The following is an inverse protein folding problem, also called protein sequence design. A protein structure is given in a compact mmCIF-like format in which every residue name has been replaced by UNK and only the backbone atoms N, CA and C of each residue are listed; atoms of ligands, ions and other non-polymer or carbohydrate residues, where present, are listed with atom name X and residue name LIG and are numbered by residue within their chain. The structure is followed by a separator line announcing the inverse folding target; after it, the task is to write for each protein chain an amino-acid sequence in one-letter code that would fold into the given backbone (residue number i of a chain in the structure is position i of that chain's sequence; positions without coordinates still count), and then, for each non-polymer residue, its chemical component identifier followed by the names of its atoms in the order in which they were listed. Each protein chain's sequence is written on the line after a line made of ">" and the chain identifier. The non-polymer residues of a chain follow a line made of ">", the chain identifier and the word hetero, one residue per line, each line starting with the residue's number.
data_IF_645240777645
#
_entry.id   IF_645240777645
#
_cell.length_a   1.000
_cell.length_b   1.000
_cell.length_c   1.000
_cell.angle_alpha   90.00
_cell.angle_beta   90.00
_cell.angle_gamma   90.00
#
_symmetry.space_group_name_H-M   'P 1'
#
loop_
_entity.id
_entity.type
_entity.pdbx_description
1 polymer ?
#
# COMPACT_ATOMS: atom_id res chain seq x y z
N UNK A 1 -10.11 -13.30 9.15
CA UNK A 1 -10.08 -13.53 7.54
C UNK A 1 -10.91 -12.45 7.20
N UNK A 2 -10.27 -11.42 6.36
CA UNK A 2 -10.43 -10.35 5.49
C UNK A 2 -11.39 -10.53 4.83
N UNK A 3 -12.44 -10.13 4.49
CA UNK A 3 -13.58 -10.18 3.44
C UNK A 3 -14.24 -9.02 3.09
N UNK A 4 -14.79 -9.10 1.71
CA UNK A 4 -15.15 -7.80 1.09
C UNK A 4 -16.80 -8.68 1.04
N UNK A 5 -17.89 -8.09 1.26
CA UNK A 5 -19.28 -8.90 1.44
C UNK A 5 -20.07 -8.52 -0.20
N UNK A 6 -20.43 -9.46 -0.49
CA UNK A 6 -21.42 -9.33 -1.74
C UNK A 6 -22.55 -8.06 -1.44
N UNK A 7 -22.87 -7.33 -1.70
CA UNK A 7 -23.81 -6.20 -1.81
C UNK A 7 -25.35 -6.90 -2.51
N UNK A 8 -25.65 -7.94 -2.79
CA UNK A 8 -26.50 -8.77 -3.41
C UNK A 8 -27.37 -9.79 -2.81
N UNK A 9 -25.84 -10.79 -1.91
CA UNK A 9 -26.48 -12.17 -1.37
C UNK A 9 -25.52 -12.28 0.24
N UNK A 10 -25.57 -13.27 0.20
CA UNK A 10 -24.26 -13.79 1.71
C UNK A 10 -23.23 -14.57 1.17
N UNK A 11 -22.61 -14.13 0.36
CA UNK A 11 -21.55 -14.44 0.11
C UNK A 11 -20.44 -13.48 -0.34
N UNK A 12 -19.42 -13.57 -0.70
CA UNK A 12 -18.38 -12.40 -0.74
C UNK A 12 -17.59 -12.27 -1.57
N UNK A 13 -16.95 -10.92 -2.56
CA UNK A 13 -16.40 -10.85 -3.56
C UNK A 13 -14.95 -11.78 -3.44
N UNK A 14 -14.81 -12.32 -4.40
CA UNK A 14 -13.30 -13.02 -4.62
C UNK A 14 -12.69 -12.65 -5.92
N UNK A 15 -11.55 -12.20 -6.36
CA UNK A 15 -10.78 -12.33 -7.24
C UNK A 15 -10.73 -12.98 -8.33
N UNK A 16 -10.93 -12.51 -9.55
CA UNK A 16 -11.28 -13.21 -10.54
C UNK A 16 -10.31 -12.99 -11.92
N UNK A 17 -9.70 -14.03 -12.89
CA UNK A 17 -9.36 -13.40 -14.09
C UNK A 17 -10.46 -13.62 -14.97
N UNK A 18 -10.64 -12.48 -15.85
CA UNK A 18 -11.43 -12.40 -17.18
C UNK A 18 -10.98 -11.38 -18.28
N UNK A 19 -11.40 -11.51 -19.21
CA UNK A 19 -11.50 -11.02 -20.42
C UNK A 19 -10.21 -9.53 -20.55
N UNK A 20 -11.21 -8.69 -19.38
CA UNK A 20 -10.84 -7.08 -19.49
C UNK A 20 -9.84 -7.10 -18.55
N UNK A 21 -9.18 -8.42 -18.18
CA UNK A 21 -8.42 -8.07 -17.11
C UNK A 21 -9.11 -8.69 -15.42
N UNK A 22 -8.30 -8.45 -14.44
CA UNK A 22 -8.60 -8.82 -13.00
C UNK A 22 -10.13 -8.16 -12.46
N UNK A 23 -10.95 -8.40 -12.16
CA UNK A 23 -12.07 -8.26 -11.40
C UNK A 23 -12.45 -8.95 -10.27
N UNK A 24 -13.32 -8.43 -9.58
CA UNK A 24 -14.03 -9.11 -7.99
C UNK A 24 -15.49 -9.61 -8.59
N UNK A 25 -15.52 -10.87 -8.36
CA UNK A 25 -16.41 -11.48 -8.76
C UNK A 25 -17.42 -12.24 -7.70
N UNK A 26 -19.27 -12.35 -7.29
CA UNK A 26 -19.60 -12.84 -5.59
C UNK A 26 -18.72 -14.39 -5.75
N UNK A 27 -18.61 -15.11 -4.57
CA UNK A 27 -18.22 -16.38 -4.32
C UNK A 27 -19.50 -17.00 -4.74
N UNK A 28 -20.70 -16.59 -4.88
CA UNK A 28 -21.94 -17.73 -4.79
C UNK A 28 -22.63 -17.74 -7.13
N UNK A 29 -21.92 -16.95 -7.27
CA UNK A 29 -21.71 -17.17 -9.09
C UNK A 29 -21.90 -19.01 -9.13
N UNK A 30 -22.68 -19.02 -10.15
CA UNK A 30 -23.49 -18.36 -11.00
C UNK A 30 -24.85 -18.12 -10.12
N UNK A 31 -25.10 -18.29 -9.31
CA UNK A 31 -26.34 -17.76 -8.81
C UNK A 31 -26.71 -15.92 -7.88
N UNK A 32 -25.54 -15.53 -7.81
CA UNK A 32 -25.35 -14.31 -8.17
C UNK A 32 -24.04 -13.64 -9.11
N UNK A 33 -24.49 -13.15 -9.71
CA UNK A 33 -23.82 -11.91 -10.94
C UNK A 33 -23.14 -11.09 -10.26
N UNK A 34 -23.37 -10.58 -9.40
CA UNK A 34 -22.83 -9.00 -9.23
C UNK A 34 -21.04 -9.45 -9.55
N UNK A 35 -20.47 -8.19 -9.74
CA UNK A 35 -19.19 -7.85 -10.09
C UNK A 35 -18.69 -6.54 -9.68
N UNK A 36 -17.41 -6.10 -9.31
CA UNK A 36 -16.70 -4.68 -8.64
C UNK A 36 -15.82 -4.73 -9.71
N UNK A 37 -15.25 -3.79 -9.68
CA UNK A 37 -13.72 -3.57 -10.19
C UNK A 37 -12.52 -3.83 -9.46
N UNK A 38 -11.29 -4.22 -9.56
CA UNK A 38 -10.31 -4.28 -8.99
C UNK A 38 -10.26 -3.16 -7.67
N UNK A 39 -10.18 -1.56 -8.26
CA UNK A 39 -10.07 -0.56 -7.39
C UNK A 39 -11.34 -0.15 -6.63
N UNK A 40 -12.60 -1.15 -6.89
CA UNK A 40 -13.92 -0.63 -5.85
C UNK A 40 -13.48 -1.41 -4.37
N UNK A 41 -13.39 -2.51 -4.73
CA UNK A 41 -12.65 -3.70 -4.05
C UNK A 41 -11.51 -3.33 -2.72
N UNK A 42 -10.31 -2.46 -3.67
CA UNK A 42 -9.53 -1.86 -2.97
C UNK A 42 -9.72 -0.66 -1.79
N UNK A 43 -10.89 0.10 -2.52
CA UNK A 43 -11.32 1.23 -1.57
C UNK A 43 -12.38 0.93 -0.77
N UNK A 44 -13.31 -0.47 -0.86
CA UNK A 44 -14.13 -0.74 0.11
C UNK A 44 -13.05 -1.79 1.16
N UNK A 45 -11.71 -2.47 0.77
CA UNK A 45 -10.68 -3.04 1.79
C UNK A 45 -10.46 -1.46 2.91
N UNK A 46 -9.63 -0.53 2.17
CA UNK A 46 -9.05 0.55 2.61
C UNK A 46 -10.33 1.39 4.02
N UNK A 47 -11.58 1.66 2.96
CA UNK A 47 -12.71 1.70 4.11
C UNK A 47 -13.18 0.71 5.73
N UNK A 48 -12.93 -0.39 5.13
CA UNK A 48 -13.44 -1.10 6.73
C UNK A 48 -12.25 -1.67 7.30
N UNK A 49 -11.29 -1.48 6.66
CA UNK A 49 -9.58 -2.68 7.82
C UNK A 49 -8.64 -1.22 7.79
N UNK A 50 -8.67 -0.14 7.30
CA UNK A 50 -7.66 0.92 7.29
C UNK A 50 -6.35 0.74 6.27
N UNK A 51 -5.48 1.70 6.47
CA UNK A 51 -4.32 1.31 6.38
C UNK A 51 -3.31 1.01 7.02
N UNK A 52 -2.47 0.03 7.17
CA UNK A 52 -0.78 -0.49 8.65
C UNK A 52 -0.30 0.31 8.01
N UNK A 53 0.17 1.56 9.15
CA UNK A 53 1.24 1.69 9.05
C UNK A 53 2.31 1.13 10.14
N UNK A 54 3.79 0.92 9.21
CA UNK A 54 5.23 -0.03 9.29
C UNK A 54 6.29 1.16 9.30
N UNK A 55 6.80 0.78 10.78
CA UNK A 55 8.07 1.44 10.82
C UNK A 55 9.50 0.57 11.39
N UNK A 56 10.33 1.10 10.66
CA UNK A 56 11.93 0.59 11.47
C UNK A 56 12.76 1.76 11.63
N UNK A 57 13.73 1.38 11.89
CA UNK A 57 15.42 2.23 11.81
C UNK A 57 16.11 1.62 11.27
N UNK A 58 16.66 2.11 10.37
CA UNK A 58 17.75 2.36 9.76
C UNK A 58 18.65 3.38 9.88
N UNK A 59 20.19 2.78 9.61
CA UNK A 59 21.51 3.89 9.14
C UNK A 59 21.67 4.63 8.04
N UNK A 60 21.71 5.72 8.38
CA UNK A 60 21.64 7.22 7.14
C UNK A 60 22.77 6.79 6.28
N UNK A 61 22.08 6.26 5.03
CA UNK A 61 23.57 6.77 3.93
C UNK A 61 24.56 7.35 4.16
N UNK A 62 24.43 9.02 4.22
CA UNK A 62 24.71 10.17 4.45
C UNK A 62 26.10 10.41 5.42
N UNK A 63 24.79 10.45 6.63
CA UNK A 63 25.32 10.81 8.60
C UNK A 63 25.89 9.56 8.99
N UNK A 64 25.45 8.32 8.78
CA UNK A 64 25.85 7.43 9.46
C UNK A 64 25.40 7.05 10.83
N UNK A 65 23.67 8.04 11.04
CA UNK A 65 23.34 7.73 12.56
C UNK A 65 21.81 7.14 11.85
N UNK A 66 21.23 6.34 12.98
CA UNK A 66 20.52 5.87 12.85
C UNK A 66 19.00 6.97 12.48
N UNK A 67 18.17 6.74 12.01
CA UNK A 67 16.90 7.57 11.57
C UNK A 67 15.86 6.27 11.28
N UNK A 68 14.13 6.75 12.09
CA UNK A 68 13.25 6.00 11.73
C UNK A 68 12.73 6.07 10.32
N UNK A 69 12.23 5.58 9.38
CA UNK A 69 11.39 5.36 8.36
C UNK A 69 10.21 4.13 8.48
N UNK A 70 9.22 5.49 7.45
CA UNK A 70 7.99 5.28 7.60
C UNK A 70 7.58 4.40 6.04
N UNK A 71 6.79 3.37 6.65
CA UNK A 71 5.67 3.38 5.14
C UNK A 71 4.27 2.18 5.05
N UNK A 72 3.32 2.24 3.82
CA UNK A 72 2.31 1.34 4.51
C UNK A 72 2.70 0.50 2.88
N UNK A 73 2.29 -0.95 2.40
CA UNK A 73 2.39 -1.56 2.07
C UNK A 73 1.15 -2.60 1.50
N UNK A 74 0.62 -1.87 0.81
CA UNK A 74 -0.93 -2.06 1.00
C UNK A 74 -1.43 -3.39 -0.08
N UNK A 75 -0.40 -3.77 -0.83
CA UNK A 75 -0.07 -5.07 -1.76
C UNK A 75 -0.42 -5.95 -0.15
N UNK A 76 0.59 -6.33 0.50
CA UNK A 76 0.58 -6.83 1.32
C UNK A 76 -0.11 -7.50 2.30
N UNK A 77 -1.21 -5.79 2.82
CA UNK A 77 -2.17 -6.30 3.15
C UNK A 77 -3.40 -6.87 2.77
N UNK A 78 -3.63 -6.74 1.39
CA UNK A 78 -4.38 -7.08 0.47
C UNK A 78 -4.25 -8.52 0.03
N UNK A 79 -2.78 -9.11 0.18
CA UNK A 79 -2.54 -10.63 0.22
C UNK A 79 -3.42 -11.65 1.08
N UNK A 80 -4.21 -10.80 2.68
CA UNK A 80 -4.84 -11.00 3.48
C UNK A 80 -6.36 -11.64 2.94
N UNK A 81 -6.87 -10.59 1.57
CA UNK A 81 -8.06 -10.74 1.29
C UNK A 81 -8.09 -11.74 -0.15
N UNK A 82 -6.98 -12.21 -0.56
CA UNK A 82 -7.17 -12.83 -1.83
C UNK A 82 -5.27 -13.04 -2.45
N UNK A 83 -5.13 -14.64 -2.60
CA UNK A 83 -3.21 -14.68 -2.75
C UNK A 83 -3.19 -13.41 -4.17
N UNK A 84 -4.44 -13.85 -4.89
CA UNK A 84 -4.27 -13.12 -5.68
C UNK A 84 -3.19 -11.69 -5.96
N UNK A 85 -3.63 -11.07 -4.45
CA UNK A 85 -2.63 -9.82 -4.63
C UNK A 85 -1.32 -10.36 -4.37
N UNK A 86 -0.74 -11.08 -4.51
CA UNK A 86 0.74 -11.36 -4.24
C UNK A 86 1.22 -11.15 -5.38
N UNK A 87 0.54 -11.60 -6.21
CA UNK A 87 1.11 -12.21 -8.14
C UNK A 87 0.50 -11.21 -8.88
N UNK A 88 1.42 -10.39 -9.39
CA UNK A 88 0.92 -9.25 -10.38
C UNK A 88 0.36 -8.11 -10.41
N UNK A 89 0.12 -7.82 -9.23
CA UNK A 89 -0.17 -6.17 -8.58
C UNK A 89 0.94 -4.75 -8.47
N UNK A 90 0.62 -4.16 -8.67
CA UNK A 90 1.87 -3.16 -8.10
C UNK A 90 1.50 -2.82 -6.52
N UNK A 91 3.44 -2.63 -5.91
CA UNK A 91 3.16 -2.53 -4.84
C UNK A 91 3.10 -0.76 -4.45
N UNK A 92 2.56 -0.60 -3.73
CA UNK A 92 1.90 0.50 -3.30
C UNK A 92 2.41 1.03 -1.71
N UNK A 93 2.70 1.81 -1.54
CA UNK A 93 3.84 2.14 -0.20
C UNK A 93 3.90 3.74 -0.59
N UNK A 94 4.46 4.34 0.62
CA UNK A 94 4.77 5.94 0.81
C UNK A 94 5.18 6.47 -0.58
N UNK A 95 4.44 7.95 -0.99
CA UNK A 95 4.94 8.42 -2.31
C UNK A 95 3.76 8.20 -3.48
N UNK A 96 3.03 6.87 -3.04
CA UNK A 96 1.67 6.24 -3.84
C UNK A 96 0.53 7.07 -3.70
N UNK A 97 0.00 6.79 -2.73
CA UNK A 97 -1.56 7.37 -2.25
C UNK A 97 -1.15 9.26 -1.42
N UNK A 98 -1.62 9.95 -2.06
CA UNK A 98 -1.03 11.97 -1.53
C UNK A 98 -1.62 11.96 -0.36
N UNK A 99 -3.34 11.62 -0.02
CA UNK A 99 -3.95 11.47 1.31
C UNK A 99 -3.26 11.21 2.18
N UNK A 100 -2.68 9.90 2.23
CA UNK A 100 -2.08 8.81 3.31
C UNK A 100 -0.72 9.84 3.85
N UNK A 101 -0.08 9.77 2.43
CA UNK A 101 1.12 10.32 2.48
C UNK A 101 1.11 11.80 3.03
N UNK A 102 0.27 12.73 3.11
CA UNK A 102 -0.07 13.92 3.99
C UNK A 102 -0.44 13.69 5.27
N UNK A 103 -1.18 12.80 5.71
CA UNK A 103 -1.46 12.33 7.05
C UNK A 103 0.03 11.73 7.82
N UNK A 104 0.64 11.07 7.14
CA UNK A 104 1.64 10.35 7.61
C UNK A 104 3.06 11.44 7.57
N UNK A 105 3.04 12.49 6.82
CA UNK A 105 3.62 13.00 7.13
C UNK A 105 3.55 15.27 8.14
N UNK A 106 2.71 14.73 8.44
CA UNK A 106 1.83 15.42 9.90
C UNK A 106 2.30 15.11 11.00
N UNK A 107 2.10 13.60 10.58
CA UNK A 107 2.80 12.93 11.90
C UNK A 107 3.91 12.20 12.27
N UNK A 108 4.97 12.38 11.04
CA UNK A 108 6.45 11.71 11.32
C UNK A 108 7.04 13.11 10.38
N UNK A 109 7.89 13.54 11.39
CA UNK A 109 8.94 15.03 11.28
C UNK A 109 9.93 14.41 10.48
N UNK A 110 10.05 12.88 9.82
CA UNK A 110 10.95 12.13 8.90
C UNK A 110 10.28 12.25 7.61
N UNK A 111 9.00 12.26 7.63
CA UNK A 111 8.53 12.12 6.35
C UNK A 111 8.51 13.81 5.68
N UNK A 112 8.94 13.67 4.91
CA UNK A 112 8.56 15.25 4.07
C UNK A 112 8.53 15.39 2.26
N UNK A 113 8.28 16.46 1.77
CA UNK A 113 8.86 16.34 0.73
C UNK A 113 9.72 16.42 0.31
N UNK A 114 9.59 16.02 -1.21
CA UNK A 114 11.28 15.97 -2.10
C UNK A 114 10.31 15.72 -3.35
N UNK A 115 11.30 16.88 -4.41
CA UNK A 115 11.16 17.13 -5.63
C UNK A 115 11.88 16.17 -6.81
N UNK A 116 11.44 15.56 -7.43
CA UNK A 116 12.51 14.73 -8.53
C UNK A 116 12.42 15.39 -9.68
N UNK A 117 14.10 15.59 -10.35
CA UNK A 117 14.26 16.28 -11.29
C UNK A 117 14.00 15.40 -12.37
N UNK A 118 13.90 14.07 -12.11
CA UNK A 118 13.98 13.41 -13.61
C UNK A 118 12.57 12.76 -14.07
N UNK A 119 11.36 13.01 -12.79
CA UNK A 119 10.03 13.28 -13.46
C UNK A 119 9.13 14.48 -13.33
N UNK A 120 10.11 15.23 -13.37
CA UNK A 120 9.07 16.77 -12.76
C UNK A 120 8.16 16.69 -11.90
N UNK A 121 8.47 15.73 -10.66
CA UNK A 121 7.22 15.89 -9.77
C UNK A 121 7.58 15.69 -8.05
N UNK A 122 6.71 16.52 -7.12
CA UNK A 122 7.14 16.32 -5.89
C UNK A 122 6.31 15.13 -5.14
N UNK A 123 6.85 14.65 -4.47
CA UNK A 123 6.66 13.37 -3.80
C UNK A 123 6.70 13.15 -2.30
N UNK A 124 6.00 12.74 -1.06
CA UNK A 124 6.54 12.65 0.26
C UNK A 124 7.37 11.44 0.47
N UNK A 125 8.28 11.91 1.17
CA UNK A 125 9.50 10.56 1.39
C UNK A 125 10.51 10.80 2.82
N UNK A 126 10.60 9.52 3.29
CA UNK A 126 11.36 9.46 4.46
C UNK A 126 12.50 10.49 4.23
N UNK A 127 13.34 10.94 5.40
CA UNK A 127 14.68 11.44 5.93
C UNK A 127 15.18 11.80 6.48
N UNK A 128 16.52 11.71 6.57
CA UNK A 128 16.77 11.20 7.89
C UNK A 128 16.49 12.39 9.08
N UNK A 129 16.33 12.03 10.06
CA UNK A 129 15.99 12.97 11.31
C UNK A 129 17.21 13.82 11.91
N UNK A 130 18.39 13.54 11.08
CA UNK A 130 19.48 14.26 11.74
C UNK A 130 20.13 15.31 10.36
N UNK A 131 20.43 14.67 9.47
CA UNK A 131 21.17 15.31 8.16
C UNK A 131 19.91 15.39 7.48
N UNK A 132 18.37 15.28 6.83
CA UNK A 132 17.72 15.61 6.06
C UNK A 132 17.56 14.82 4.82
N UNK A 133 18.71 13.91 4.46
CA UNK A 133 18.99 13.07 3.10
C UNK A 133 18.30 12.37 3.33
N UNK A 134 17.31 12.31 1.99
CA UNK A 134 16.34 11.16 1.09
C UNK A 134 16.70 9.68 1.76
N UNK A 135 15.91 9.43 2.75
CA UNK A 135 16.09 7.76 3.19
C UNK A 135 15.35 7.09 1.73
N UNK A 136 14.79 7.18 0.22
CA UNK A 136 14.17 6.42 -0.25
C UNK A 136 14.88 5.99 -1.81
N UNK A 137 14.32 5.49 -2.36
CA UNK A 137 14.60 3.96 -3.00
C UNK A 137 15.96 3.97 -4.17
N UNK A 138 16.28 5.32 -4.56
CA UNK A 138 17.24 5.80 -5.73
C UNK A 138 18.83 6.71 -5.00
N UNK A 139 19.49 6.50 -4.48
CA UNK A 139 21.03 6.75 -3.86
C UNK A 139 20.86 5.93 -2.57
N UNK A 140 22.36 4.78 -3.06
CA UNK A 140 22.75 3.88 -2.19
C UNK A 140 21.94 2.82 -1.59
N UNK A 141 21.72 1.70 -2.10
CA UNK A 141 21.00 0.73 -1.70
C UNK A 141 21.83 -0.26 -0.31
N UNK A 142 21.23 0.11 0.43
CA UNK A 142 20.86 -1.24 0.97
C UNK A 142 19.08 -1.51 1.22
N UNK A 143 18.84 -2.63 0.00
CA UNK A 143 17.61 -2.42 -0.39
C UNK A 143 16.52 -2.72 0.06
N UNK A 144 15.05 -2.41 -0.64
CA UNK A 144 13.99 -2.87 0.01
C UNK A 144 13.78 -3.33 0.10
N UNK A 145 14.64 -4.74 -0.79
CA UNK A 145 14.76 -6.11 -0.70
C UNK A 145 15.16 -6.17 0.49
N UNK A 146 16.20 -5.72 1.60
CA UNK A 146 16.40 -6.28 2.31
C UNK A 146 15.49 -6.62 3.65
N UNK A 147 14.51 -5.73 3.43
CA UNK A 147 13.25 -5.83 4.41
C UNK A 147 12.67 -6.98 3.85
N UNK A 148 12.23 -7.03 2.44
CA UNK A 148 11.55 -7.64 1.68
C UNK A 148 11.83 -8.68 1.40
N UNK A 149 13.13 -9.46 1.27
CA UNK A 149 13.80 -10.61 1.13
C UNK A 149 13.80 -11.60 2.78
N UNK A 150 13.93 -10.80 3.58
CA UNK A 150 13.51 -11.25 5.19
C UNK A 150 12.40 -11.61 5.50
N UNK A 151 11.43 -10.30 4.66
CA UNK A 151 10.17 -10.40 4.99
C UNK A 151 9.08 -11.46 4.16
N UNK A 152 9.43 -11.51 3.02
CA UNK A 152 8.97 -12.59 2.04
C UNK A 152 8.89 -14.46 2.20
N UNK A 153 9.90 -14.00 3.13
CA UNK A 153 10.21 -15.61 3.36
C UNK A 153 9.55 -16.13 4.86
N UNK A 154 9.03 -14.78 5.71
CA UNK A 154 9.19 -15.47 6.99
C UNK A 154 7.70 -14.95 7.47
N UNK A 155 6.95 -14.31 6.72
CA UNK A 155 5.60 -13.64 7.15
C UNK A 155 5.99 -12.34 8.03
N UNK A 156 7.02 -11.50 8.37
CA UNK A 156 7.17 -10.79 9.60
C UNK A 156 7.04 -9.36 9.40
N UNK A 157 6.51 -8.76 8.66
CA UNK A 157 5.99 -7.70 8.67
C UNK A 157 4.87 -7.03 9.88
N UNK A 158 4.18 -7.92 11.00
CA UNK A 158 3.50 -7.42 11.92
C UNK A 158 4.77 -6.90 13.38
N UNK A 159 5.84 -7.28 13.16
CA UNK A 159 7.02 -6.76 13.94
C UNK A 159 7.37 -5.64 13.85
N UNK A 160 7.23 -4.63 12.07
CA UNK A 160 7.23 -3.52 11.92
C UNK A 160 5.67 -2.98 11.93
N UNK A 161 4.53 -3.76 11.93
CA UNK A 161 3.32 -3.06 11.98
C UNK A 161 3.32 -1.97 13.77
N UNK A 162 3.29 -0.24 13.75
CA UNK A 162 2.40 0.26 14.41
C UNK A 162 1.71 0.88 15.08
N UNK A 163 0.37 0.44 13.78
CA UNK A 163 -0.35 1.41 14.29
C UNK A 163 -1.84 0.98 12.67
N UNK A 164 -3.15 1.51 12.36
CA UNK A 164 -3.61 1.56 11.50
C UNK A 164 -4.42 2.96 10.89
N UNK A 165 -4.18 2.97 9.96
CA UNK A 165 -5.00 4.63 9.66
C UNK A 165 -6.36 4.51 9.37
N UNK A 166 -7.50 4.69 10.35
CA UNK A 166 -8.86 3.97 9.75
C UNK A 166 -9.07 5.34 8.72
N UNK A 167 -9.84 4.95 7.39
CA UNK A 167 -9.90 5.67 6.33
C UNK A 167 -11.90 5.41 5.83
N UNK A 168 -12.71 5.82 7.07
CA UNK A 168 -13.96 5.70 6.87
C UNK A 168 -14.58 6.34 5.43
N UNK A 169 -13.96 7.42 5.16
CA UNK A 169 -13.88 7.86 3.72
C UNK A 169 -12.90 7.94 2.84
N UNK A 170 -13.21 7.11 1.93
CA UNK A 170 -11.86 6.73 0.84
C UNK A 170 -12.41 7.89 -0.31
N UNK A 171 -13.13 8.99 -0.20
CA UNK A 171 -13.09 9.61 -1.57
C UNK A 171 -11.89 10.77 -1.99
N UNK A 172 -10.57 11.49 -0.79
CA UNK A 172 -9.72 11.42 -1.06
C UNK A 172 -8.96 10.39 -2.09
N UNK A 173 -8.54 9.09 -1.75
CA UNK A 173 -7.89 7.62 -2.62
C UNK A 173 -8.83 7.66 -3.47
N UNK A 174 -9.43 7.55 -4.12
CA UNK A 174 -10.40 7.36 -5.37
C UNK A 174 -9.60 7.41 -6.62
N UNK A 175 -8.60 8.82 -6.73
CA UNK A 175 -7.70 8.92 -8.03
C UNK A 175 -6.70 8.46 -8.07
N UNK A 176 -6.14 8.06 -6.88
CA UNK A 176 -5.08 6.91 -6.65
C UNK A 176 -5.04 5.58 -7.11
N UNK A 177 -6.16 5.34 -6.09
CA UNK A 177 -6.33 3.54 -6.12
C UNK A 177 -6.67 3.37 -7.87
N UNK A 178 -7.92 4.28 -8.19
CA UNK A 178 -8.03 4.26 -9.75
C UNK A 178 -6.43 4.03 -10.72
N UNK A 179 -6.09 5.03 -10.60
CA UNK A 179 -4.96 5.04 -11.08
C UNK A 179 -3.97 3.96 -11.50
N UNK A 180 -3.84 3.24 -10.38
CA UNK A 180 -2.99 2.02 -9.81
C UNK A 180 -3.61 0.86 -10.45
N UNK A 181 -4.87 0.70 -9.62
CA UNK A 181 -5.40 -0.88 -9.97
C UNK A 181 -6.45 -0.93 -11.48
N UNK A 182 -6.68 0.48 -11.92
CA UNK A 182 -7.46 0.44 -13.50
C UNK A 182 -7.05 -0.25 -14.82
N UNK A 183 -5.70 -0.67 -14.41
CA UNK A 183 -4.38 -0.80 -15.60
C UNK A 183 -3.53 -2.41 -14.95
N UNK A 184 -4.02 -2.60 -13.92
CA UNK A 184 -3.56 -3.60 -13.54
C UNK A 184 -3.57 -4.77 -14.88
N UNK A 185 -2.88 -5.73 -15.13
CA UNK A 185 -2.66 -6.43 -16.06
C UNK A 185 -3.87 -7.61 -16.32
#
# INVERSE_FOLDING_TARGET
>A
MKRIRCQECDGNYILRDGKFGVFAGCSNYPRCRSTKKLYEVVLEYIRIYGIGIYRWDRECWKCKKKTAVYSYYLDYELAELDEFFNSGLPAVGLGDLAYIDGLLSQKYATIQKRYSNTTHSSYMANTCSHCGALQGRNYVVEDPHEIVEELWHSRGMDKFWIETIACPDTSPLVSDIKRIYSQAP
#
